data_IF_197594004219
#
_entry.id   IF_197594004219
#
_cell.length_a   1.000
_cell.length_b   1.000
_cell.length_c   1.000
_cell.angle_alpha   90.00
_cell.angle_beta   90.00
_cell.angle_gamma   90.00
#
_symmetry.space_group_name_H-M   'P 1'
#
loop_
_entity.id
_entity.type
_entity.pdbx_description
1 polymer ?
#
# COMPACT_ATOMS: atom_id res chain seq x y z
N UNK A 1 9.01 -3.88 -6.27
CA UNK A 1 9.66 -3.34 -4.67
C UNK A 1 10.73 -3.62 -4.06
N UNK A 2 10.59 -5.18 -3.58
CA UNK A 2 12.00 -4.96 -2.99
C UNK A 2 13.31 -5.29 -3.32
N UNK A 3 13.87 -5.19 -4.33
CA UNK A 3 14.68 -4.69 -5.10
C UNK A 3 14.89 -3.39 -5.03
N UNK A 4 13.70 -2.33 -5.00
CA UNK A 4 14.10 -0.82 -4.74
C UNK A 4 14.39 -1.03 -3.56
N UNK A 5 14.01 -1.03 -2.12
CA UNK A 5 14.34 -1.17 -1.16
C UNK A 5 15.58 -1.47 -0.63
N UNK A 6 16.05 -3.00 -1.43
CA UNK A 6 17.41 -3.21 -1.44
C UNK A 6 18.52 -2.59 -1.40
N UNK A 7 18.11 -2.22 -3.26
CA UNK A 7 19.01 -1.06 -3.82
C UNK A 7 19.04 -0.03 -2.99
N UNK A 8 17.92 0.84 -2.61
CA UNK A 8 18.18 1.87 -1.06
C UNK A 8 19.02 1.37 -0.29
N UNK A 9 18.96 0.51 0.36
CA UNK A 9 19.68 0.52 1.26
C UNK A 9 20.64 0.13 1.40
N UNK A 10 21.00 -0.77 0.13
CA UNK A 10 22.42 -0.72 -0.10
C UNK A 10 23.41 0.29 -0.74
N UNK A 11 22.87 1.34 -1.03
CA UNK A 11 22.98 2.50 -1.56
C UNK A 11 23.22 3.25 -0.75
N UNK A 12 23.03 3.31 0.48
CA UNK A 12 23.29 4.36 1.49
C UNK A 12 24.08 3.73 2.52
N UNK A 13 23.88 2.04 2.59
CA UNK A 13 25.30 1.39 3.04
C UNK A 13 26.51 2.20 2.69
N UNK A 14 26.88 1.91 1.03
CA UNK A 14 28.13 1.87 0.41
C UNK A 14 28.29 3.52 0.47
N UNK A 15 27.40 4.75 0.60
CA UNK A 15 27.74 6.03 0.04
C UNK A 15 27.98 6.09 1.69
N UNK A 16 27.37 5.70 3.45
CA UNK A 16 27.58 5.94 4.13
C UNK A 16 29.45 5.12 4.23
N UNK A 17 30.20 4.29 3.80
CA UNK A 17 30.93 3.82 3.58
C UNK A 17 31.94 4.54 3.29
N UNK A 18 31.98 4.87 1.91
CA UNK A 18 32.87 6.23 1.62
C UNK A 18 32.62 7.55 2.25
N UNK A 19 31.99 7.87 2.77
CA UNK A 19 31.80 9.28 3.47
C UNK A 19 32.84 8.61 4.65
N UNK A 20 32.65 7.42 5.49
CA UNK A 20 34.11 7.13 6.14
C UNK A 20 35.56 7.44 5.74
N UNK A 21 35.55 7.37 4.49
CA UNK A 21 36.84 7.53 4.03
C UNK A 21 37.20 9.09 3.37
N UNK A 22 36.14 9.82 3.21
CA UNK A 22 36.58 11.35 3.11
C UNK A 22 36.36 11.78 4.42
N UNK A 23 35.35 11.36 5.54
CA UNK A 23 35.18 12.41 7.21
C UNK A 23 35.58 11.18 8.09
N UNK A 24 36.86 10.95 7.85
CA UNK A 24 36.72 9.61 9.35
C UNK A 24 36.40 10.18 10.40
N UNK A 25 35.63 9.51 11.17
CA UNK A 25 34.82 9.77 12.64
C UNK A 25 36.21 10.10 13.66
N UNK A 26 35.86 10.74 14.95
CA UNK A 26 36.77 10.67 15.76
C UNK A 26 36.58 9.18 16.49
N UNK A 27 38.06 8.84 16.67
CA UNK A 27 37.66 7.29 17.49
C UNK A 27 37.89 7.41 19.01
N UNK A 28 36.37 7.53 19.38
CA UNK A 28 36.22 8.13 20.98
C UNK A 28 34.69 8.01 20.70
N UNK A 29 34.13 7.45 21.39
CA UNK A 29 32.57 7.19 22.23
C UNK A 29 31.75 8.03 21.54
N UNK A 30 31.88 9.29 21.04
CA UNK A 30 31.00 10.33 20.79
C UNK A 30 30.88 10.74 19.11
N UNK A 31 32.11 10.10 18.40
CA UNK A 31 32.29 9.70 17.16
C UNK A 31 31.49 8.40 16.61
N UNK A 32 32.13 7.55 17.04
CA UNK A 32 31.21 5.95 16.80
C UNK A 32 30.04 6.06 17.01
N UNK A 33 29.08 6.53 18.30
CA UNK A 33 27.90 6.76 18.27
C UNK A 33 27.33 7.59 17.54
N UNK A 34 28.04 8.84 16.63
CA UNK A 34 27.24 9.73 16.03
C UNK A 34 27.21 8.77 14.57
N UNK A 35 27.95 8.13 13.68
CA UNK A 35 28.28 7.26 13.26
C UNK A 35 26.97 6.43 13.00
N UNK A 36 26.65 5.55 13.84
CA UNK A 36 25.60 4.98 14.17
C UNK A 36 24.15 5.73 13.92
N UNK A 37 24.05 6.49 14.98
CA UNK A 37 22.77 7.30 14.67
C UNK A 37 23.23 7.83 12.96
N UNK A 38 23.84 8.16 12.60
CA UNK A 38 23.63 8.64 11.49
C UNK A 38 23.39 8.09 10.05
N UNK A 39 23.99 6.54 9.92
CA UNK A 39 23.60 5.42 9.19
C UNK A 39 22.02 5.12 9.52
N UNK A 40 21.84 4.97 10.70
CA UNK A 40 20.29 3.90 11.46
C UNK A 40 19.53 5.07 10.98
N UNK A 41 19.77 6.92 11.18
CA UNK A 41 18.79 7.69 10.88
C UNK A 41 18.63 7.87 9.57
N UNK A 42 18.75 7.82 8.48
CA UNK A 42 18.99 8.06 7.25
C UNK A 42 17.63 6.61 6.73
N UNK A 43 18.77 5.64 7.24
CA UNK A 43 17.96 4.19 6.57
C UNK A 43 16.20 4.36 7.19
N UNK A 44 16.22 4.82 8.76
CA UNK A 44 14.65 5.08 8.80
C UNK A 44 13.93 5.78 8.22
N UNK A 45 14.72 7.16 7.74
CA UNK A 45 13.91 8.08 7.17
C UNK A 45 13.67 7.91 5.50
N UNK A 46 14.43 7.23 4.68
CA UNK A 46 14.00 6.79 3.39
C UNK A 46 13.21 5.61 3.64
N UNK A 47 13.28 4.23 4.49
CA UNK A 47 11.69 3.56 5.08
C UNK A 47 10.41 4.40 4.94
N UNK A 48 10.72 4.97 5.64
CA UNK A 48 9.41 6.52 6.35
C UNK A 48 8.79 7.36 4.68
N UNK A 49 9.88 7.72 4.15
CA UNK A 49 9.55 8.56 2.51
C UNK A 49 8.94 7.61 1.65
N UNK A 50 9.51 6.15 1.73
CA UNK A 50 8.82 5.31 0.84
C UNK A 50 7.67 4.88 1.01
N UNK A 51 7.37 4.75 2.73
CA UNK A 51 5.80 4.55 3.31
C UNK A 51 4.88 5.96 2.81
N UNK A 52 5.25 7.19 2.74
CA UNK A 52 4.71 8.28 2.65
C UNK A 52 4.02 8.10 1.03
N UNK A 53 5.20 8.17 0.17
CA UNK A 53 5.04 7.90 -1.70
C UNK A 53 4.39 6.86 -1.94
N UNK A 54 4.37 5.87 -1.20
CA UNK A 54 2.94 4.75 -1.36
C UNK A 54 1.66 5.34 -1.14
N UNK A 55 1.78 6.04 -0.09
CA UNK A 55 0.27 6.23 0.42
C UNK A 55 -0.17 7.85 -0.13
N UNK A 56 0.75 8.24 -1.13
CA UNK A 56 0.19 9.46 -1.90
C UNK A 56 -0.84 8.72 -3.11
N UNK A 57 0.28 7.52 -3.48
CA UNK A 57 -0.21 7.11 -4.84
C UNK A 57 -0.14 7.79 -5.87
N UNK A 58 1.45 8.40 -6.16
CA UNK A 58 1.34 9.17 -7.48
C UNK A 58 1.00 8.24 -8.89
N UNK A 59 0.73 8.80 -10.26
CA UNK A 59 0.52 8.32 -11.14
C UNK A 59 1.35 7.14 -11.44
N UNK A 60 2.62 7.30 -11.18
CA UNK A 60 3.57 6.84 -12.06
C UNK A 60 4.07 5.18 -11.27
N UNK A 61 3.51 5.66 -9.67
CA UNK A 61 4.36 4.44 -8.51
C UNK A 61 4.13 2.90 -9.13
N UNK A 62 3.11 2.32 -9.66
CA UNK A 62 3.12 0.98 -10.61
C UNK A 62 3.83 1.11 -11.18
N UNK A 63 4.18 1.93 -12.68
CA UNK A 63 4.83 1.75 -13.59
C UNK A 63 6.71 1.71 -13.21
N UNK A 64 6.87 2.68 -12.21
CA UNK A 64 8.30 2.61 -11.68
C UNK A 64 8.59 1.57 -10.88
N UNK A 65 7.86 1.35 -10.12
CA UNK A 65 8.11 0.03 -9.00
C UNK A 65 7.19 -1.59 -9.69
N UNK A 66 6.93 -1.52 -11.05
CA UNK A 66 6.53 -2.88 -11.25
C UNK A 66 5.96 -3.76 -10.74
N UNK A 67 5.27 -2.98 -9.47
CA UNK A 67 4.57 -3.66 -8.28
C UNK A 67 3.01 -2.93 -8.58
N UNK A 68 1.73 -3.94 -8.33
CA UNK A 68 0.44 -3.02 -7.92
C UNK A 68 0.01 -2.61 -6.69
N UNK A 69 -0.81 -1.64 -6.59
CA UNK A 69 -1.19 -1.08 -5.55
C UNK A 69 -1.57 -2.03 -4.56
N UNK A 70 -1.75 -2.94 -4.71
CA UNK A 70 -2.86 -3.61 -3.53
C UNK A 70 -1.46 -4.47 -3.23
N UNK A 71 -0.40 -4.89 -3.86
CA UNK A 71 0.87 -5.08 -2.87
C UNK A 71 1.94 -4.40 -2.63
N UNK A 72 1.72 -3.01 -3.04
CA UNK A 72 2.56 -1.94 -2.97
C UNK A 72 2.04 -1.65 -1.30
N UNK A 73 0.67 -1.64 -1.19
CA UNK A 73 0.20 -1.40 0.01
C UNK A 73 1.27 -2.22 1.71
N UNK A 74 1.08 -3.62 0.72
CA UNK A 74 1.92 -4.84 1.73
C UNK A 74 2.92 -3.83 1.82
N UNK A 75 3.70 -3.54 1.05
CA UNK A 75 5.15 -3.21 1.64
C UNK A 75 4.96 -1.63 2.51
N UNK A 76 3.81 -0.98 2.19
CA UNK A 76 4.07 0.53 3.11
C UNK A 76 3.78 -0.08 4.54
N UNK A 77 2.95 -1.05 4.94
CA UNK A 77 3.18 -1.74 6.42
C UNK A 77 4.25 -2.56 6.36
N UNK A 78 4.66 -2.83 5.70
CA UNK A 78 6.43 -3.58 5.99
C UNK A 78 7.29 -2.84 6.13
N UNK A 79 7.37 -1.43 5.04
CA UNK A 79 8.14 -0.25 5.53
C UNK A 79 7.67 0.60 6.67
N UNK A 80 7.08 0.97 7.15
CA UNK A 80 6.63 1.64 8.55
C UNK A 80 6.46 0.31 9.84
N UNK A 81 6.84 -0.46 9.32
CA UNK A 81 7.00 -1.25 10.62
C UNK A 81 8.91 -1.01 11.24
N UNK A 82 9.64 -1.52 9.77
CA UNK A 82 10.84 -0.92 9.96
C UNK A 82 11.16 -0.14 9.99
N UNK A 83 10.64 0.85 9.89
CA UNK A 83 11.01 1.97 10.04
C UNK A 83 10.54 3.04 11.41
N UNK A 84 9.77 2.33 12.30
CA UNK A 84 9.46 2.36 13.62
C UNK A 84 10.69 1.61 14.43
N UNK A 85 11.29 0.33 13.84
CA UNK A 85 12.09 -0.48 14.12
C UNK A 85 13.30 0.11 14.74
N UNK A 86 13.70 0.80 13.45
CA UNK A 86 14.72 1.89 13.23
C UNK A 86 14.76 2.66 14.02
N UNK A 87 13.64 4.02 14.10
CA UNK A 87 13.49 4.86 14.47
C UNK A 87 13.99 4.49 15.74
N UNK A 88 13.04 3.34 17.02
CA UNK A 88 13.54 3.13 18.33
C UNK A 88 14.92 2.78 18.62
N UNK A 89 15.46 2.30 17.88
CA UNK A 89 16.91 1.72 17.57
C UNK A 89 17.56 3.35 17.76
N UNK A 90 17.13 4.13 16.94
CA UNK A 90 17.98 5.82 16.50
C UNK A 90 17.74 6.33 18.18
N UNK A 91 16.09 6.27 18.93
CA UNK A 91 16.47 6.94 19.83
C UNK A 91 16.81 6.28 20.97
N UNK A 92 17.01 4.63 21.14
CA UNK A 92 18.01 4.80 22.05
C UNK A 92 19.70 3.79 21.86
N UNK A 93 20.17 4.92 20.80
CA UNK A 93 21.21 4.32 20.13
C UNK A 93 22.50 4.56 21.76
N UNK A 94 21.94 5.89 21.97
CA UNK A 94 22.88 5.86 23.25
C UNK A 94 23.32 4.65 24.97
N UNK A 95 21.90 4.47 24.88
CA UNK A 95 22.09 3.61 25.79
C UNK A 95 22.61 2.80 25.30
N UNK A 96 22.34 1.98 23.96
CA UNK A 96 22.65 0.41 23.62
C UNK A 96 23.91 1.03 23.27
N UNK A 97 24.32 1.65 22.99
CA UNK A 97 26.35 1.94 22.90
C UNK A 97 27.04 1.97 23.85
N UNK A 98 26.16 2.50 25.13
CA UNK A 98 27.94 2.83 26.31
C UNK A 98 28.00 1.14 26.63
N UNK A 99 27.16 -0.19 26.85
CA UNK A 99 28.20 -1.48 27.08
C UNK A 99 29.14 -1.59 25.49
N UNK A 100 28.93 -1.37 24.54
CA UNK A 100 29.54 -1.72 24.11
C UNK A 100 30.64 -0.73 23.43
N UNK A 101 30.58 0.54 23.86
CA UNK A 101 31.92 1.57 24.12
C UNK A 101 32.73 0.71 25.47
N UNK A 102 32.38 0.22 26.32
CA UNK A 102 33.65 -0.17 27.79
C UNK A 102 34.17 -1.24 27.25
N UNK A 103 33.82 -1.93 26.31
CA UNK A 103 35.13 -2.95 25.60
C UNK A 103 36.16 -2.40 24.94
N UNK A 104 36.06 -1.26 24.42
CA UNK A 104 37.09 -0.39 23.36
C UNK A 104 37.72 0.54 24.08
N UNK A 105 39.23 0.30 24.12
CA UNK A 105 40.18 1.39 24.89
C UNK A 105 39.98 2.85 23.62
N UNK A 106 39.24 3.94 24.35
CA UNK A 106 39.24 5.11 23.54
C UNK A 106 39.37 6.50 23.81
N UNK A 107 39.86 7.29 23.10
CA UNK A 107 40.27 8.48 23.17
C UNK A 107 39.67 9.37 23.65
N UNK A 108 40.03 10.24 24.82
CA UNK A 108 39.48 11.11 25.69
C UNK A 108 39.17 12.35 25.09
N UNK A 109 37.31 12.07 25.53
CA UNK A 109 36.82 13.71 24.28
C UNK A 109 37.15 15.10 25.04
N UNK A 110 37.62 15.69 24.10
CA UNK A 110 37.85 16.98 24.38
C UNK A 110 36.94 17.82 24.70
N UNK A 111 37.31 18.66 25.86
CA UNK A 111 36.10 19.71 26.38
C UNK A 111 36.17 20.98 25.85
N UNK A 112 35.20 20.87 25.00
CA UNK A 112 35.13 22.27 24.19
C UNK A 112 34.46 23.10 24.65
N UNK A 113 35.52 24.33 25.18
CA UNK A 113 35.04 25.75 25.94
C UNK A 113 34.23 26.33 24.53
N UNK A 114 33.15 26.69 24.76
CA UNK A 114 32.10 27.26 23.93
C UNK A 114 32.35 28.63 24.14
N UNK A 115 32.80 30.03 23.20
CA UNK A 115 32.85 31.07 24.07
C UNK A 115 30.96 31.76 24.03
N UNK A 116 30.50 32.92 24.28
CA UNK A 116 29.46 33.45 23.38
C UNK A 116 29.07 33.27 22.30
N UNK A 117 27.73 32.88 22.02
CA UNK A 117 27.77 32.22 20.51
C UNK A 117 26.30 34.17 20.24
N UNK A 118 26.60 34.57 19.22
CA UNK A 118 26.00 36.04 19.04
C UNK A 118 25.48 35.85 17.30
N UNK A 119 24.91 36.26 17.24
CA UNK A 119 23.74 36.99 15.85
C UNK A 119 23.41 35.65 15.15
N UNK A 120 23.85 34.83 14.01
CA UNK A 120 23.50 33.95 13.48
C UNK A 120 23.71 32.93 14.09
N UNK A 121 25.25 32.80 14.43
CA UNK A 121 25.55 31.34 15.65
C UNK A 121 25.24 31.18 16.51
N UNK A 122 23.88 31.81 17.38
CA UNK A 122 23.20 32.14 18.84
C UNK A 122 22.22 30.99 17.63
N UNK A 123 21.55 31.49 16.72
CA UNK A 123 20.13 31.58 16.50
C UNK A 123 20.73 29.99 15.42
N UNK A 124 21.61 29.81 14.75
CA UNK A 124 21.97 28.15 14.53
C UNK A 124 21.80 27.67 15.47
N UNK A 125 22.52 27.68 16.47
CA UNK A 125 22.60 26.81 17.76
C UNK A 125 21.32 26.64 18.58
N UNK A 126 20.74 27.85 18.71
CA UNK A 126 19.17 27.80 19.01
C UNK A 126 18.51 26.47 17.91
N UNK A 127 18.27 26.62 16.75
CA UNK A 127 17.85 26.13 15.81
C UNK A 127 18.23 24.26 15.74
N UNK A 128 19.24 24.31 16.35
CA UNK A 128 20.07 23.05 17.14
C UNK A 128 18.78 22.21 18.10
N UNK A 129 18.91 22.76 19.09
CA UNK A 129 17.89 22.59 20.18
C UNK A 129 16.22 22.50 20.18
N UNK A 130 15.96 23.42 18.98
CA UNK A 130 14.84 23.40 18.76
C UNK A 130 14.68 21.71 18.01
N UNK A 131 15.42 21.60 16.89
CA UNK A 131 15.61 20.25 15.88
C UNK A 131 15.47 19.13 16.94
N UNK A 132 15.87 18.87 17.87
CA UNK A 132 16.02 17.88 18.66
C UNK A 132 14.77 17.64 19.88
N UNK A 133 14.38 18.73 20.40
CA UNK A 133 13.26 18.66 21.00
C UNK A 133 12.23 18.98 20.15
N UNK A 134 12.06 18.85 19.14
CA UNK A 134 10.41 18.80 18.36
C UNK A 134 10.84 17.12 17.92
N UNK A 135 12.04 16.94 17.59
CA UNK A 135 11.77 15.22 16.81
C UNK A 135 11.65 14.58 18.39
N UNK A 136 11.83 15.08 19.53
CA UNK A 136 11.44 13.93 20.40
C UNK A 136 10.24 13.72 20.64
N UNK A 137 9.49 14.70 20.59
CA UNK A 137 7.73 14.78 20.52
C UNK A 137 7.54 14.01 19.55
N UNK A 138 7.63 14.55 18.14
CA UNK A 138 7.17 14.69 16.76
C UNK A 138 7.61 12.67 16.72
N UNK A 139 8.76 12.08 17.65
CA UNK A 139 9.02 10.16 17.78
C UNK A 139 7.77 9.69 18.58
N UNK A 140 7.68 10.78 20.06
CA UNK A 140 6.61 9.96 20.54
C UNK A 140 4.81 10.21 19.70
N UNK A 141 4.71 10.89 19.54
CA UNK A 141 3.64 11.24 18.82
C UNK A 141 3.42 10.09 17.49
N UNK A 142 4.54 9.50 17.01
CA UNK A 142 4.95 8.69 15.90
C UNK A 142 4.67 7.64 16.42
N UNK A 143 5.34 7.37 17.74
CA UNK A 143 4.90 5.64 18.15
C UNK A 143 3.79 5.67 18.60
N UNK A 144 2.75 6.17 18.60
CA UNK A 144 1.46 6.23 19.84
C UNK A 144 0.47 6.00 18.09
N UNK A 145 0.73 7.25 17.35
CA UNK A 145 0.21 6.15 15.84
C UNK A 145 0.54 5.25 14.84
N UNK A 146 1.93 4.91 15.56
CA UNK A 146 2.10 3.46 15.64
C UNK A 146 1.71 2.42 16.31
N UNK A 147 1.24 2.58 16.84
CA UNK A 147 0.21 1.59 18.17
C UNK A 147 -1.15 1.66 17.27
N UNK A 148 -1.55 3.04 17.43
CA UNK A 148 -3.08 2.88 17.12
C UNK A 148 -3.75 2.36 15.67
N UNK A 149 -2.45 2.42 14.78
CA UNK A 149 -2.57 1.75 13.75
C UNK A 149 -2.62 0.54 13.45
N UNK A 150 -2.46 -0.26 14.12
CA UNK A 150 -2.90 -1.65 14.51
C UNK A 150 -4.33 -2.13 15.16
N UNK A 151 -5.04 -0.85 15.67
CA UNK A 151 -5.86 -0.90 16.53
C UNK A 151 -7.18 -0.87 15.70
N UNK A 152 -7.88 -1.91 16.07
CA UNK A 152 -8.82 -2.35 14.85
C UNK A 152 -10.50 -1.52 15.42
N UNK A 153 -10.10 -1.29 16.63
CA UNK A 153 -10.83 -0.68 17.55
C UNK A 153 -12.21 0.46 16.92
N UNK A 154 -10.68 1.26 16.47
CA UNK A 154 -11.12 2.69 15.69
C UNK A 154 -11.63 2.73 14.43
N UNK A 155 -13.15 2.98 14.38
CA UNK A 155 -13.97 3.34 13.05
C UNK A 155 -12.38 3.50 11.84
N UNK A 156 -12.88 3.33 10.69
CA UNK A 156 -11.78 3.72 9.49
C UNK A 156 -11.37 4.99 8.89
N UNK A 157 -12.53 5.81 9.31
CA UNK A 157 -12.51 7.00 8.70
C UNK A 157 -11.12 7.93 9.76
N UNK A 158 -11.87 8.03 11.11
CA UNK A 158 -11.25 8.23 12.37
C UNK A 158 -9.11 7.62 12.34
N UNK A 159 -9.55 6.33 12.07
CA UNK A 159 -8.23 5.94 11.94
C UNK A 159 -7.16 6.45 10.53
N UNK A 160 -7.69 7.23 9.88
CA UNK A 160 -7.52 7.13 8.34
C UNK A 160 -7.13 9.03 8.64
N UNK A 161 -7.90 9.59 9.58
CA UNK A 161 -7.73 11.12 9.95
C UNK A 161 -6.63 11.26 10.43
N UNK A 162 -6.44 10.17 11.85
CA UNK A 162 -5.26 10.01 12.52
C UNK A 162 -3.66 9.52 11.98
N UNK A 163 -3.98 8.73 11.09
CA UNK A 163 -2.86 8.27 10.36
C UNK A 163 -2.26 9.42 8.85
N UNK A 164 -3.03 9.75 9.12
CA UNK A 164 -2.58 11.48 8.43
C UNK A 164 -1.84 12.11 8.59
N UNK A 165 -1.51 12.09 10.20
CA UNK A 165 -0.67 12.91 11.51
C UNK A 165 0.89 11.98 11.01
N UNK A 166 1.13 11.02 10.04
CA UNK A 166 2.52 10.65 9.95
C UNK A 166 3.02 11.42 9.33
N UNK A 167 2.37 12.22 8.02
CA UNK A 167 2.94 13.40 7.52
C UNK A 167 3.40 14.74 7.89
N UNK A 168 2.86 15.43 8.93
CA UNK A 168 2.90 15.95 10.23
C UNK A 168 3.83 15.38 10.75
N UNK A 169 4.29 14.52 11.29
CA UNK A 169 5.48 13.56 12.12
C UNK A 169 6.80 14.48 11.06
N UNK A 170 6.47 13.78 9.66
CA UNK A 170 7.73 13.60 8.88
C UNK A 170 8.20 15.12 8.50
N UNK A 171 6.99 15.80 8.80
CA UNK A 171 7.59 17.36 8.21
C UNK A 171 8.17 18.21 9.39
N UNK A 172 7.82 17.90 10.87
CA UNK A 172 9.04 17.67 11.57
C UNK A 172 9.95 17.35 12.24
N UNK A 173 9.83 16.23 11.64
CA UNK A 173 11.31 15.26 11.72
C UNK A 173 12.68 15.82 10.42
N UNK A 174 11.86 15.99 9.47
CA UNK A 174 12.24 16.89 8.35
C UNK A 174 13.86 18.03 8.94
N UNK A 175 13.23 18.84 9.99
CA UNK A 175 13.92 20.04 10.36
C UNK A 175 14.93 19.30 11.14
N UNK A 176 14.50 18.05 11.53
CA UNK A 176 15.63 17.38 12.40
C UNK A 176 16.70 17.03 11.50
N UNK A 177 16.23 16.03 10.19
CA UNK A 177 17.17 15.41 9.82
C UNK A 177 18.51 16.72 8.55
N UNK A 178 17.69 17.49 8.48
CA UNK A 178 18.87 18.80 8.00
C UNK A 178 19.54 19.28 8.51
N UNK A 179 18.77 19.56 9.95
CA UNK A 179 19.55 20.41 10.73
C UNK A 179 20.51 19.94 11.38
N UNK A 180 20.66 18.81 11.50
CA UNK A 180 21.92 18.16 12.74
C UNK A 180 22.43 17.51 11.56
N UNK A 181 22.81 17.55 10.01
CA UNK A 181 23.39 16.76 9.10
C UNK A 181 24.84 18.06 9.28
N UNK A 182 25.81 16.98 9.19
CA UNK A 182 27.01 17.75 9.30
C UNK A 182 27.51 18.66 7.70
N UNK A 183 28.17 20.24 8.07
CA UNK A 183 28.49 20.59 7.06
C UNK A 183 29.04 19.72 5.98
N UNK A 184 30.11 19.03 6.17
CA UNK A 184 31.23 18.70 5.28
C UNK A 184 29.86 17.14 5.38
N UNK A 185 28.87 16.77 5.31
CA UNK A 185 28.36 15.45 4.67
C UNK A 185 27.42 15.92 3.55
N UNK A 186 26.61 17.49 3.64
CA UNK A 186 26.31 18.00 2.65
C UNK A 186 26.94 18.07 1.32
N UNK A 187 28.29 17.90 1.30
CA UNK A 187 28.92 18.00 -0.52
C UNK A 187 28.98 16.27 -0.69
N UNK A 188 28.60 14.79 0.03
CA UNK A 188 29.01 14.08 0.31
C UNK A 188 27.27 13.04 -0.57
N UNK A 189 28.23 12.02 -0.86
CA UNK A 189 26.89 11.30 -2.07
C UNK A 189 26.38 10.56 -0.85
N UNK A 190 26.39 10.34 0.71
CA UNK A 190 25.42 10.13 1.45
C UNK A 190 24.68 11.46 2.02
N UNK A 191 25.17 12.26 1.98
CA UNK A 191 24.20 13.76 2.11
C UNK A 191 22.91 13.55 1.05
N UNK A 192 23.86 13.67 -0.75
CA UNK A 192 22.91 13.90 -1.25
C UNK A 192 21.71 12.81 -1.12
N UNK A 193 21.93 11.38 -0.74
CA UNK A 193 20.70 11.10 -0.39
C UNK A 193 19.94 11.21 0.86
N UNK A 194 20.35 11.48 1.78
CA UNK A 194 19.33 12.40 3.33
C UNK A 194 18.39 13.68 2.18
N UNK A 195 18.94 14.34 1.38
CA UNK A 195 18.80 15.56 1.28
C UNK A 195 17.63 15.49 0.05
N UNK A 196 17.87 14.07 -0.91
CA UNK A 196 16.73 13.81 -1.96
C UNK A 196 15.79 13.18 -1.27
N UNK A 197 15.92 12.22 -0.08
CA UNK A 197 14.64 11.33 0.82
C UNK A 197 13.76 12.73 1.46
N UNK A 198 14.39 13.58 2.13
CA UNK A 198 13.79 14.76 2.91
C UNK A 198 13.03 15.44 1.53
N UNK A 199 13.60 15.84 0.31
CA UNK A 199 12.31 16.34 -0.24
C UNK A 199 11.73 15.70 -0.97
N UNK A 200 11.68 14.88 -1.46
CA UNK A 200 10.72 13.71 -1.70
C UNK A 200 9.78 13.54 -0.63
N UNK A 201 10.16 13.36 0.25
CA UNK A 201 9.39 12.94 1.60
C UNK A 201 8.26 13.95 2.06
N UNK A 202 8.89 15.31 1.71
CA UNK A 202 8.25 16.53 2.31
C UNK A 202 7.07 16.85 1.26
N UNK A 203 7.43 16.65 -0.12
CA UNK A 203 6.86 17.13 -1.06
C UNK A 203 5.09 16.13 -0.75
N UNK A 204 5.68 14.58 -0.68
CA UNK A 204 4.44 13.90 -0.72
C UNK A 204 3.81 14.06 0.75
N UNK A 205 4.23 14.32 1.67
CA UNK A 205 3.37 14.80 2.88
C UNK A 205 2.74 15.71 3.07
N UNK A 206 3.54 17.19 1.98
CA UNK A 206 2.38 18.59 2.01
C UNK A 206 1.56 17.73 0.77
N UNK A 207 1.72 16.81 0.34
CA UNK A 207 0.23 16.31 -1.24
C UNK A 207 -0.50 16.17 -0.61
N UNK A 208 -0.44 14.85 0.76
CA UNK A 208 -1.09 13.64 1.06
C UNK A 208 -2.23 14.94 2.17
N UNK A 209 -1.43 15.64 3.21
CA UNK A 209 -2.34 16.79 3.88
C UNK A 209 -2.79 18.12 2.89
N UNK A 210 -2.70 18.80 1.98
CA UNK A 210 -3.43 19.82 0.82
C UNK A 210 -4.32 19.09 0.21
N UNK A 211 -3.74 18.19 -0.52
CA UNK A 211 -4.60 17.59 -1.69
C UNK A 211 -5.12 16.08 -1.52
N UNK A 212 -4.61 15.16 -0.30
CA UNK A 212 -4.87 13.84 -0.38
C UNK A 212 -4.20 12.79 -1.21
N UNK A 213 -4.42 11.67 -1.35
CA UNK A 213 -3.89 10.43 -1.58
C UNK A 213 -4.53 10.76 -3.27
N UNK A 214 -4.11 9.86 -4.09
CA UNK A 214 -4.33 9.60 -5.99
C UNK A 214 -5.01 10.90 -6.50
N UNK A 215 -4.13 12.26 -6.06
CA UNK A 215 -5.09 12.77 -6.93
C UNK A 215 -4.61 12.81 -8.23
N UNK A 216 -3.92 12.85 -8.98
CA UNK A 216 -3.42 12.66 -10.19
C UNK A 216 -4.34 11.76 -11.13
N UNK A 217 -5.26 10.86 -10.37
CA UNK A 217 -5.65 9.87 -11.32
C UNK A 217 -7.15 10.07 -11.16
N UNK A 218 -7.35 11.19 -9.81
CA UNK A 218 -9.00 10.84 -9.40
C UNK A 218 -9.97 12.41 -10.47
N UNK A 219 -10.66 11.64 -11.21
CA UNK A 219 -11.43 12.64 -11.35
C UNK A 219 -12.87 12.80 -11.18
N UNK A 220 -13.79 13.82 -11.03
CA UNK A 220 -15.30 13.51 -11.13
C UNK A 220 -16.17 12.71 -11.90
N UNK A 221 -17.07 11.66 -11.39
CA UNK A 221 -18.24 11.16 -12.01
C UNK A 221 -19.64 11.57 -11.51
N UNK A 222 -20.53 10.77 -12.26
CA UNK A 222 -22.08 11.16 -12.11
C UNK A 222 -22.45 9.79 -11.79
N UNK A 223 -22.90 9.65 -10.34
CA UNK A 223 -23.94 7.95 -10.32
C UNK A 223 -24.82 8.37 -11.19
N UNK A 224 -24.75 7.22 -12.13
CA UNK A 224 -25.99 7.11 -13.09
C UNK A 224 -27.29 6.31 -12.39
N UNK A 225 -26.92 5.47 -11.80
CA UNK A 225 -27.50 3.77 -11.56
C UNK A 225 -26.86 3.66 -10.19
N UNK A 226 -27.94 3.00 -9.36
CA UNK A 226 -27.83 2.55 -7.92
C UNK A 226 -28.89 1.78 -7.68
N UNK A 227 -28.39 -0.09 -7.56
CA UNK A 227 -29.78 -0.66 -7.31
C UNK A 227 -28.93 -1.48 -6.03
N UNK A 228 -29.98 -1.96 -4.92
CA UNK A 228 -29.38 -2.30 -3.51
C UNK A 228 -30.07 -3.29 -3.69
N UNK A 229 -29.64 -4.45 -2.98
CA UNK A 229 -30.70 -5.64 -3.05
C UNK A 229 -29.37 -6.50 -1.46
N UNK A 230 -30.09 -7.23 -1.40
CA UNK A 230 -29.68 -7.89 -0.07
C UNK A 230 -28.06 -8.01 0.66
N UNK A 231 -28.09 -6.69 0.59
CA UNK A 231 -26.98 -5.97 1.41
C UNK A 231 -25.38 -6.28 -0.01
N UNK A 232 -26.30 -5.87 -1.15
CA UNK A 232 -24.97 -5.49 -2.46
C UNK A 232 -25.91 -4.67 -2.85
N UNK A 233 -24.67 -3.57 -2.90
CA UNK A 233 -25.28 -2.58 -4.46
C UNK A 233 -23.98 -2.92 -5.15
N UNK A 234 -24.81 -2.45 -6.55
CA UNK A 234 -24.39 -2.45 -7.75
C UNK A 234 -24.44 -0.78 -8.08
N UNK A 235 -23.48 -0.57 -8.46
CA UNK A 235 -23.40 1.24 -8.59
C UNK A 235 -22.68 0.92 -10.42
N UNK A 236 -23.48 1.93 -10.86
CA UNK A 236 -22.76 2.52 -12.18
C UNK A 236 -22.48 3.64 -11.99
N UNK A 237 -21.78 4.51 -12.95
CA UNK A 237 -21.21 5.95 -12.33
C UNK A 237 -20.81 6.07 -14.08
N UNK A 238 -20.56 7.60 -14.39
CA UNK A 238 -19.90 7.83 -15.65
C UNK A 238 -19.25 8.91 -15.08
N UNK A 239 -17.68 8.75 -15.80
CA UNK A 239 -16.87 9.74 -15.42
C UNK A 239 -16.54 11.01 -16.31
N UNK A 240 -16.19 12.05 -15.74
CA UNK A 240 -16.26 13.48 -16.54
C UNK A 240 -15.18 13.70 -17.72
N UNK A 241 -14.55 11.79 -17.41
CA UNK A 241 -13.36 11.85 -18.64
C UNK A 241 -13.37 10.49 -19.19
N UNK A 242 -13.01 10.14 -20.20
CA UNK A 242 -12.90 8.65 -20.79
C UNK A 242 -11.88 8.21 -19.56
N UNK A 243 -11.85 6.69 -19.08
CA UNK A 243 -11.21 6.11 -17.99
C UNK A 243 -10.17 4.98 -19.30
N UNK A 244 -9.10 5.08 -19.45
CA UNK A 244 -8.74 3.88 -19.80
C UNK A 244 -8.41 2.95 -19.28
N UNK A 245 -9.77 2.23 -18.27
CA UNK A 245 -9.49 1.22 -17.48
C UNK A 245 -9.90 -0.26 -18.12
N UNK A 246 -9.01 -1.19 -17.78
CA UNK A 246 -9.03 -2.54 -18.52
C UNK A 246 -9.64 -3.21 -17.13
N UNK A 247 -10.28 -4.32 -18.06
CA UNK A 247 -11.10 -5.54 -17.20
C UNK A 247 -9.89 -5.78 -16.22
N UNK A 248 -10.01 -6.23 -15.03
CA UNK A 248 -9.41 -7.06 -13.86
C UNK A 248 -8.46 -5.42 -13.06
N UNK A 249 -8.62 -4.44 -13.21
CA UNK A 249 -7.88 -3.33 -12.71
C UNK A 249 -9.74 -2.93 -11.59
N UNK A 250 -8.79 -1.98 -10.67
CA UNK A 250 -9.62 -1.23 -9.80
C UNK A 250 -10.07 -0.08 -10.02
N UNK A 251 -10.94 0.90 -8.89
CA UNK A 251 -10.59 2.46 -8.90
C UNK A 251 -11.20 2.86 -7.09
N UNK A 252 -10.82 3.28 -7.00
CA UNK A 252 -11.31 3.94 -6.03
C UNK A 252 -12.56 5.13 -5.88
N UNK A 253 -13.51 4.69 -5.47
CA UNK A 253 -14.91 4.98 -5.07
C UNK A 253 -14.73 6.05 -3.82
N UNK A 254 -15.21 7.27 -4.04
CA UNK A 254 -15.54 8.66 -3.24
C UNK A 254 -16.69 9.27 -3.31
N UNK A 255 -17.56 9.36 -2.07
CA UNK A 255 -18.64 10.20 -1.94
C UNK A 255 -18.01 11.82 -1.37
N UNK A 256 -18.93 12.86 -1.44
CA UNK A 256 -18.62 14.27 -0.83
C UNK A 256 -18.61 13.86 0.79
N UNK A 257 -17.46 14.34 1.15
CA UNK A 257 -17.45 14.50 2.48
C UNK A 257 -17.14 13.16 3.12
N UNK A 258 -16.71 12.10 2.65
CA UNK A 258 -16.29 10.48 2.90
C UNK A 258 -14.82 9.83 1.95
N UNK A 259 -14.11 9.22 2.47
CA UNK A 259 -12.87 8.85 2.28
C UNK A 259 -13.41 7.85 1.12
N UNK A 260 -12.09 8.16 0.16
CA UNK A 260 -12.32 6.77 -0.85
C UNK A 260 -12.11 5.73 -0.61
N UNK A 261 -12.77 4.55 -1.35
CA UNK A 261 -12.58 3.09 -0.97
C UNK A 261 -12.28 2.46 -2.51
N UNK A 262 -11.38 1.24 -2.93
CA UNK A 262 -11.20 0.50 -3.49
C UNK A 262 -12.33 -0.52 -3.51
N UNK A 263 -13.08 -0.72 -5.08
CA UNK A 263 -13.83 -1.65 -5.78
C UNK A 263 -13.32 -2.03 -6.68
N UNK A 264 -13.43 -3.11 -7.23
CA UNK A 264 -13.05 -4.16 -8.49
C UNK A 264 -13.96 -3.64 -9.70
N UNK A 265 -13.72 -3.50 -10.28
CA UNK A 265 -14.75 -3.06 -11.54
C UNK A 265 -15.39 -4.64 -12.02
N UNK A 266 -16.71 -4.37 -11.69
CA UNK A 266 -17.46 -5.44 -12.41
C UNK A 266 -17.66 -5.31 -13.73
N UNK A 267 -17.97 -4.78 -14.62
CA UNK A 267 -18.41 -3.67 -15.51
C UNK A 267 -17.75 -2.79 -16.69
N UNK A 268 -17.75 -3.17 -18.20
CA UNK A 268 -16.75 -1.58 -18.26
C UNK A 268 -17.97 -1.43 -19.73
N UNK A 269 -19.06 -0.62 -19.95
CA UNK A 269 -20.01 -0.47 -20.84
C UNK A 269 -19.30 -0.02 -21.42
N UNK A 270 -20.24 -0.05 -23.25
CA UNK A 270 -19.96 0.52 -24.29
C UNK A 270 -19.98 2.09 -24.32
N UNK A 271 -20.88 2.92 -23.58
CA UNK A 271 -21.54 4.40 -23.29
C UNK A 271 -20.32 5.01 -22.26
N UNK A 272 -19.03 3.85 -21.62
CA UNK A 272 -17.83 4.95 -20.82
C UNK A 272 -18.44 4.44 -19.64
N UNK A 273 -19.37 3.99 -19.08
CA UNK A 273 -19.77 3.88 -17.74
C UNK A 273 -19.01 2.49 -17.44
N UNK A 274 -18.76 2.88 -16.08
CA UNK A 274 -18.18 1.79 -15.20
C UNK A 274 -19.13 0.73 -14.03
N UNK A 275 -19.46 0.07 -14.07
CA UNK A 275 -20.16 -0.93 -13.00
C UNK A 275 -19.22 -1.59 -12.09
N UNK A 276 -19.64 -1.06 -10.74
CA UNK A 276 -19.21 -1.56 -9.39
C UNK A 276 -20.22 -2.59 -8.47
N UNK A 277 -19.37 -3.85 -8.21
CA UNK A 277 -20.19 -4.34 -7.19
C UNK A 277 -19.88 -4.35 -5.66
N UNK A 278 -20.51 -3.99 -5.02
CA UNK A 278 -20.43 -3.63 -3.13
C UNK A 278 -21.50 -4.18 -2.20
N UNK A 279 -20.53 -5.12 -1.69
CA UNK A 279 -20.92 -5.75 -0.85
C UNK A 279 -20.91 -4.60 0.82
N UNK A 280 -21.95 -5.39 1.58
CA UNK A 280 -21.71 -4.67 3.12
C UNK A 280 -21.23 -5.30 4.25
N UNK A 281 -20.12 -4.92 4.32
CA UNK A 281 -18.85 -5.87 5.08
C UNK A 281 -18.48 -4.78 6.02
N UNK A 282 -17.91 -3.35 6.13
CA UNK A 282 -17.46 -2.51 6.94
C UNK A 282 -18.22 -1.31 6.98
N UNK A 283 -18.27 -0.43 7.77
CA UNK A 283 -19.24 0.87 7.94
C UNK A 283 -19.26 1.67 6.81
N UNK A 284 -18.15 1.62 6.01
CA UNK A 284 -18.82 2.72 4.88
C UNK A 284 -19.69 2.15 3.77
N UNK A 285 -19.62 0.71 3.70
CA UNK A 285 -20.43 0.10 2.72
C UNK A 285 -21.46 -0.68 3.39
N UNK A 286 -21.79 -0.33 4.61
CA UNK A 286 -23.18 -0.55 5.14
C UNK A 286 -24.34 0.49 5.31
N UNK A 287 -23.21 1.56 6.08
CA UNK A 287 -23.99 2.95 6.32
C UNK A 287 -23.99 3.89 5.34
N UNK A 288 -22.64 4.30 4.41
CA UNK A 288 -22.64 4.97 3.21
C UNK A 288 -23.12 5.12 1.83
N UNK A 289 -22.79 3.58 1.83
CA UNK A 289 -22.84 3.12 0.26
C UNK A 289 -24.55 2.84 -0.15
N UNK A 290 -25.21 3.08 0.44
CA UNK A 290 -26.64 2.46 0.58
C UNK A 290 -27.88 3.74 0.38
N UNK A 291 -26.78 5.09 0.85
CA UNK A 291 -27.59 6.41 1.01
C UNK A 291 -27.52 6.76 -0.49
N UNK A 292 -26.24 6.69 -0.85
CA UNK A 292 -25.76 7.12 -2.40
C UNK A 292 -27.26 7.44 -3.24
N UNK A 293 -27.04 7.99 -4.30
CA UNK A 293 -28.49 8.13 -5.18
C UNK A 293 -27.96 8.48 -6.33
N UNK A 294 -28.73 8.26 -7.44
CA UNK A 294 -28.66 8.53 -9.16
C UNK A 294 -28.59 10.19 -9.29
N UNK A 295 -27.75 10.34 -9.81
CA UNK A 295 -27.53 12.31 -10.20
C UNK A 295 -26.15 12.47 -9.29
N UNK A 296 -26.13 12.16 -7.96
CA UNK A 296 -24.81 12.27 -6.89
C UNK A 296 -23.58 12.61 -7.59
N UNK A 297 -22.67 13.37 -7.80
CA UNK A 297 -21.59 13.45 -7.70
C UNK A 297 -20.44 12.55 -7.08
N UNK A 298 -19.18 11.47 -7.71
CA UNK A 298 -18.61 10.76 -6.70
C UNK A 298 -17.16 11.53 -7.29
N UNK A 299 -16.43 10.82 -6.54
CA UNK A 299 -15.01 11.00 -7.17
C UNK A 299 -14.29 9.43 -7.36
N UNK A 300 -13.98 9.43 -8.68
CA UNK A 300 -13.30 8.09 -8.96
C UNK A 300 -11.99 7.97 -8.92
N UNK A 301 -10.95 7.20 -8.42
CA UNK A 301 -9.67 7.31 -8.72
C UNK A 301 -9.06 6.46 -9.07
N UNK A 302 -8.32 6.52 -10.37
CA UNK A 302 -8.02 5.08 -11.02
C UNK A 302 -7.55 5.08 -12.60
N UNK A 303 -6.95 4.03 -13.05
CA UNK A 303 -7.32 2.57 -12.59
C UNK A 303 -6.37 2.04 -12.00
N UNK A 304 -6.04 1.18 -11.36
CA UNK A 304 -5.20 0.46 -10.32
C UNK A 304 -5.39 -0.95 -10.51
N UNK A 305 -4.21 -2.07 -10.41
CA UNK A 305 -4.05 -2.65 -10.09
C UNK A 305 -3.72 -3.67 -11.29
N UNK A 306 -3.28 -5.02 -11.31
CA UNK A 306 -3.10 -6.23 -12.51
C UNK A 306 -3.56 -6.83 -12.61
N UNK A 307 -4.81 -7.25 -11.86
CA UNK A 307 -5.45 -8.79 -11.91
C UNK A 307 -6.04 -8.77 -12.99
N UNK A 308 -5.62 -9.52 -14.19
CA UNK A 308 -5.74 -9.63 -15.51
C UNK A 308 -5.45 -11.44 -15.64
N UNK A 309 -6.48 -11.63 -16.82
CA UNK A 309 -6.78 -12.89 -17.15
C UNK A 309 -5.47 -13.14 -18.31
N UNK A 310 -4.88 -14.52 -17.85
CA UNK A 310 -4.15 -15.06 -19.38
C UNK A 310 -4.80 -16.11 -20.44
N UNK A 311 -5.55 -15.51 -21.53
CA UNK A 311 -6.60 -15.85 -22.13
C UNK A 311 -6.04 -16.85 -23.11
N UNK A 312 -4.39 -16.72 -23.23
CA UNK A 312 -3.53 -17.71 -24.07
C UNK A 312 -3.48 -18.91 -23.40
N UNK A 313 -3.65 -19.02 -21.89
CA UNK A 313 -3.22 -20.37 -21.38
C UNK A 313 -5.08 -21.24 -21.93
N UNK A 314 -4.41 -22.74 -22.08
CA UNK A 314 -5.84 -23.62 -22.16
C UNK A 314 -6.42 -23.61 -21.69
N UNK A 315 -6.45 -23.61 -20.08
CA UNK A 315 -7.09 -24.56 -19.40
C UNK A 315 -6.81 -23.44 -18.23
N UNK A 316 -7.86 -22.90 -17.79
CA UNK A 316 -7.74 -21.83 -16.68
C UNK A 316 -8.66 -22.10 -15.48
N UNK A 317 -8.28 -22.11 -14.30
CA UNK A 317 -9.13 -22.10 -12.84
C UNK A 317 -9.48 -20.70 -12.78
N UNK A 318 -10.30 -20.01 -12.68
CA UNK A 318 -10.81 -18.99 -11.96
C UNK A 318 -11.70 -19.01 -10.68
N UNK A 319 -11.36 -18.80 -9.31
CA UNK A 319 -12.20 -19.14 -8.02
C UNK A 319 -12.47 -17.31 -7.51
N UNK A 320 -13.70 -16.90 -7.33
CA UNK A 320 -14.54 -16.38 -6.80
C UNK A 320 -15.32 -16.69 -5.05
N UNK A 321 -15.15 -15.54 -4.28
CA UNK A 321 -15.52 -16.04 -2.75
C UNK A 321 -16.38 -14.63 -2.87
N UNK A 322 -17.53 -15.11 -2.75
CA UNK A 322 -18.65 -14.15 -2.22
C UNK A 322 -18.86 -12.24 -3.33
N UNK A 323 -18.72 -11.58 -3.01
CA UNK A 323 -18.24 -10.46 -3.85
C UNK A 323 -16.84 -9.74 -4.80
N UNK A 324 -15.93 -10.93 -4.26
CA UNK A 324 -15.08 -11.19 -5.59
C UNK A 324 -15.32 -12.31 -6.67
N UNK A 325 -16.17 -12.10 -7.25
CA UNK A 325 -16.90 -12.12 -8.71
C UNK A 325 -16.68 -11.25 -9.02
N UNK A 326 -16.77 -10.13 -8.91
CA UNK A 326 -16.76 -8.66 -9.38
C UNK A 326 -15.59 -8.81 -10.58
N UNK A 327 -14.80 -8.87 -10.57
CA UNK A 327 -12.95 -8.73 -11.60
C UNK A 327 -13.96 -9.87 -12.62
N UNK A 328 -13.91 -11.07 -12.40
CA UNK A 328 -14.58 -11.78 -12.86
C UNK A 328 -15.63 -11.67 -14.15
N UNK A 329 -16.72 -10.91 -13.34
CA UNK A 329 -17.83 -10.01 -14.74
C UNK A 329 -17.27 -9.57 -15.21
N UNK A 330 -16.15 -8.06 -15.09
CA UNK A 330 -15.40 -7.59 -15.94
C UNK A 330 -14.56 -8.42 -17.57
N UNK A 331 -14.13 -9.45 -16.45
CA UNK A 331 -13.51 -10.85 -17.76
C UNK A 331 -14.49 -11.37 -18.29
N UNK A 332 -15.61 -11.92 -17.78
CA UNK A 332 -16.44 -12.13 -18.97
C UNK A 332 -17.05 -11.61 -20.78
N UNK A 333 -17.19 -10.57 -19.94
CA UNK A 333 -17.13 -9.26 -21.20
C UNK A 333 -16.04 -9.63 -21.92
N UNK A 334 -14.73 -9.51 -21.76
CA UNK A 334 -13.44 -9.61 -22.52
C UNK A 334 -13.61 -10.97 -23.37
N UNK A 335 -13.74 -12.08 -22.23
CA UNK A 335 -13.58 -13.76 -22.59
C UNK A 335 -14.39 -14.39 -23.78
N UNK A 336 -15.79 -13.32 -23.71
CA UNK A 336 -16.44 -13.81 -24.96
C UNK A 336 -16.16 -13.55 -25.85
N UNK A 337 -15.12 -12.74 -26.07
CA UNK A 337 -14.01 -12.12 -27.56
C UNK A 337 -12.94 -12.31 -27.74
N UNK A 338 -11.92 -13.28 -26.72
CA UNK A 338 -10.67 -13.32 -26.89
C UNK A 338 -10.06 -14.49 -26.18
N UNK A 339 -11.21 -15.32 -25.46
CA UNK A 339 -10.82 -16.30 -24.92
C UNK A 339 -10.62 -17.69 -26.07
N UNK A 340 -9.90 -18.53 -26.03
CA UNK A 340 -9.46 -19.49 -27.09
C UNK A 340 -9.82 -20.97 -26.29
N UNK A 341 -9.33 -20.84 -24.65
CA UNK A 341 -8.87 -22.01 -23.92
C UNK A 341 -10.32 -22.50 -23.28
N UNK A 342 -9.86 -23.71 -22.49
CA UNK A 342 -11.17 -23.79 -21.69
C UNK A 342 -11.01 -23.02 -19.92
N UNK A 343 -12.36 -22.27 -19.36
CA UNK A 343 -12.32 -21.59 -18.27
C UNK A 343 -13.42 -22.49 -17.26
N UNK A 344 -12.82 -22.25 -16.55
CA UNK A 344 -13.43 -23.20 -15.23
C UNK A 344 -13.75 -22.12 -14.11
N UNK A 345 -15.34 -21.48 -13.89
CA UNK A 345 -15.17 -20.32 -13.16
C UNK A 345 -15.92 -21.38 -11.42
N UNK A 346 -15.46 -21.49 -10.79
CA UNK A 346 -15.55 -21.68 -9.19
C UNK A 346 -15.95 -20.32 -8.33
N UNK A 347 -16.89 -20.57 -8.11
CA UNK A 347 -17.81 -19.16 -7.26
C UNK A 347 -18.01 -20.03 -5.91
N UNK A 348 -17.50 -19.82 -4.61
CA UNK A 348 -18.02 -20.11 -3.35
C UNK A 348 -19.03 -18.78 -2.53
N UNK A 349 -20.18 -19.33 -2.87
CA UNK A 349 -21.10 -18.80 -2.04
C UNK A 349 -21.98 -18.98 -0.82
N UNK A 350 -22.64 -18.05 -0.08
CA UNK A 350 -23.87 -18.78 1.16
C UNK A 350 -24.58 -19.38 0.79
N UNK A 351 -25.78 -19.15 -0.21
CA UNK A 351 -26.48 -19.98 -1.20
C UNK A 351 -26.95 -19.18 -1.95
N UNK A 352 -27.56 -19.82 -3.30
CA UNK A 352 -27.88 -18.97 -4.32
C UNK A 352 -29.11 -18.18 -4.39
N UNK A 353 -30.04 -18.64 -3.48
CA UNK A 353 -31.54 -17.56 -2.90
C UNK A 353 -30.29 -16.40 -2.44
N UNK A 354 -29.90 -16.39 -1.40
CA UNK A 354 -29.51 -15.16 -1.01
C UNK A 354 -28.58 -14.30 -1.71
N UNK A 355 -27.28 -14.60 -3.01
CA UNK A 355 -27.11 -14.21 -3.84
C UNK A 355 -27.35 -13.22 -4.70
N UNK A 356 -27.47 -12.45 -4.72
CA UNK A 356 -28.24 -11.17 -5.68
C UNK A 356 -27.61 -10.93 -6.89
N UNK A 357 -26.57 -11.49 -7.45
CA UNK A 357 -25.81 -11.50 -8.88
C UNK A 357 -25.85 -12.65 -9.48
N UNK A 358 -26.18 -13.68 -8.48
CA UNK A 358 -26.63 -15.01 -8.92
C UNK A 358 -26.99 -15.24 -10.44
N UNK A 359 -28.11 -15.07 -10.97
CA UNK A 359 -28.60 -15.34 -12.32
C UNK A 359 -27.86 -14.28 -13.25
N UNK A 360 -27.44 -12.99 -12.81
CA UNK A 360 -26.84 -12.25 -13.68
C UNK A 360 -25.18 -13.22 -13.99
N UNK A 361 -24.96 -14.15 -12.88
CA UNK A 361 -23.31 -14.47 -13.59
C UNK A 361 -23.47 -15.54 -14.29
N UNK A 362 -24.73 -16.28 -14.07
CA UNK A 362 -25.29 -17.70 -14.70
C UNK A 362 -25.24 -17.48 -16.17
N UNK A 363 -25.98 -16.30 -16.31
CA UNK A 363 -26.20 -15.67 -17.83
C UNK A 363 -24.86 -15.11 -18.49
N UNK A 364 -23.99 -14.27 -17.54
CA UNK A 364 -22.88 -13.87 -17.96
C UNK A 364 -21.83 -14.85 -18.44
N UNK A 365 -21.62 -16.17 -17.87
CA UNK A 365 -20.61 -17.28 -18.16
C UNK A 365 -21.35 -18.33 -19.00
N UNK A 366 -22.62 -18.74 -19.18
CA UNK A 366 -23.09 -19.37 -20.13
C UNK A 366 -22.56 -18.24 -21.83
N UNK A 367 -22.91 -17.19 -22.06
CA UNK A 367 -22.59 -16.07 -22.59
C UNK A 367 -21.30 -15.96 -23.30
N UNK A 368 -20.06 -16.15 -22.41
CA UNK A 368 -18.83 -16.11 -22.37
C UNK A 368 -18.18 -17.85 -22.85
N UNK A 369 -19.04 -18.78 -22.69
CA UNK A 369 -18.74 -20.15 -22.52
C UNK A 369 -18.53 -20.99 -22.03
N UNK A 370 -17.96 -20.39 -20.35
CA UNK A 370 -17.28 -20.48 -19.31
C UNK A 370 -18.17 -21.41 -18.51
N UNK A 371 -17.14 -22.83 -17.67
CA UNK A 371 -17.89 -24.08 -17.14
C UNK A 371 -18.12 -22.75 -15.83
N UNK A 372 -19.58 -22.75 -15.24
CA UNK A 372 -19.64 -22.34 -14.32
C UNK A 372 -19.84 -22.92 -12.75
N UNK A 373 -18.78 -23.49 -11.93
CA UNK A 373 -19.40 -24.60 -10.67
C UNK A 373 -19.48 -23.57 -9.52
N UNK A 374 -20.66 -23.59 -8.78
CA UNK A 374 -21.39 -23.27 -7.19
C UNK A 374 -21.11 -23.90 -6.54
N UNK A 375 -20.27 -23.30 -5.76
CA UNK A 375 -20.43 -23.88 -4.05
C UNK A 375 -21.01 -23.04 -3.06
N UNK A 376 -22.86 -23.71 -2.71
CA UNK A 376 -22.58 -23.42 -1.24
C UNK A 376 -22.63 -23.52 -0.20
N UNK A 377 -21.72 -22.71 0.79
CA UNK A 377 -20.90 -22.76 2.35
C UNK A 377 -21.86 -22.97 3.12
N UNK A 378 -23.32 -23.05 2.55
CA UNK A 378 -24.82 -23.49 3.72
C UNK A 378 -24.48 -24.54 3.86
N UNK A 379 -24.13 -25.28 2.51
CA UNK A 379 -24.56 -26.75 2.01
C UNK A 379 -23.11 -27.15 2.57
N UNK A 380 -22.15 -27.08 1.75
CA UNK A 380 -20.61 -27.77 1.69
C UNK A 380 -19.74 -26.64 1.87
N UNK A 381 -18.60 -26.82 2.48
CA UNK A 381 -17.52 -25.86 2.23
C UNK A 381 -16.84 -26.63 1.17
N UNK A 382 -15.94 -25.82 0.10
CA UNK A 382 -14.94 -26.37 -0.82
C UNK A 382 -13.83 -26.58 -0.14
N UNK A 383 -13.33 -28.19 -0.79
CA UNK A 383 -12.03 -28.90 -0.35
C UNK A 383 -11.27 -28.68 -1.42
N UNK A 384 -10.10 -27.55 -1.45
CA UNK A 384 -9.17 -26.92 -2.41
C UNK A 384 -8.57 -27.83 -3.23
N UNK A 385 -8.40 -29.03 -2.48
CA UNK A 385 -7.91 -30.37 -3.04
C UNK A 385 -8.80 -30.93 -4.39
N UNK A 386 -9.68 -31.28 -4.24
CA UNK A 386 -10.90 -31.27 -4.93
C UNK A 386 -10.74 -30.71 -6.53
N UNK A 387 -10.43 -29.90 -6.34
CA UNK A 387 -10.37 -28.88 -7.80
C UNK A 387 -9.27 -28.98 -8.83
N UNK A 388 -8.19 -30.07 -8.16
CA UNK A 388 -7.25 -30.42 -8.90
C UNK A 388 -6.87 -31.64 -9.02
N UNK A 389 -8.03 -32.76 -8.34
CA UNK A 389 -8.13 -34.35 -8.69
C UNK A 389 -8.06 -34.97 -9.96
N UNK A 390 -8.16 -34.21 -11.15
CA UNK A 390 -8.16 -34.48 -12.37
C UNK A 390 -7.16 -33.75 -13.05
N UNK A 391 -7.28 -32.93 -13.66
CA UNK A 391 -6.09 -32.24 -14.68
C UNK A 391 -5.82 -30.71 -13.83
N UNK A 392 -4.62 -30.24 -13.91
CA UNK A 392 -4.17 -29.29 -13.19
C UNK A 392 -3.81 -28.05 -14.35
N UNK A 393 -4.60 -27.05 -14.13
CA UNK A 393 -4.69 -25.86 -15.06
C UNK A 393 -3.87 -25.33 -15.28
N UNK A 394 -3.43 -24.54 -16.59
CA UNK A 394 -2.37 -23.93 -16.82
C UNK A 394 -2.53 -22.58 -15.99
N UNK A 395 -3.41 -22.32 -15.68
CA UNK A 395 -3.39 -20.77 -14.73
C UNK A 395 -4.28 -20.70 -13.67
N UNK A 396 -4.22 -19.94 -12.80
CA UNK A 396 -5.52 -20.10 -11.67
C UNK A 396 -5.39 -18.42 -10.92
N UNK A 397 -6.89 -17.80 -11.39
CA UNK A 397 -6.65 -16.64 -10.91
C UNK A 397 -7.91 -16.61 -9.50
N UNK A 398 -7.82 -16.14 -8.49
CA UNK A 398 -7.82 -16.29 -7.26
C UNK A 398 -8.46 -14.52 -6.87
N UNK A 399 -9.82 -14.68 -6.69
CA UNK A 399 -10.81 -13.41 -5.99
C UNK A 399 -11.57 -13.82 -4.91
N UNK A 400 -10.36 -13.60 -3.60
CA UNK A 400 -11.53 -15.22 -2.39
C UNK A 400 -10.78 -14.22 -0.98
N UNK A 401 -11.21 -14.44 0.35
CA UNK A 401 -10.68 -14.38 1.52
C UNK A 401 -9.26 -15.05 1.53
N UNK A 402 -8.89 -14.60 2.29
CA UNK A 402 -6.69 -14.64 2.02
C UNK A 402 -7.22 -16.26 2.63
N UNK A 403 -8.12 -17.08 3.83
CA UNK A 403 -8.01 -18.20 4.02
C UNK A 403 -8.08 -19.30 2.70
N UNK A 404 -9.08 -18.75 2.04
CA UNK A 404 -9.34 -20.04 0.72
C UNK A 404 -8.53 -19.33 -0.39
N UNK A 405 -8.37 -18.58 -0.49
CA UNK A 405 -6.66 -18.05 -1.67
C UNK A 405 -5.55 -19.08 -1.52
N UNK A 406 -5.36 -19.42 -0.06
CA UNK A 406 -4.02 -19.50 -0.01
C UNK A 406 -4.22 -20.85 0.23
N UNK A 407 -5.23 -21.35 0.55
CA UNK A 407 -5.48 -23.18 0.85
C UNK A 407 -5.71 -23.60 -0.42
N UNK A 408 -6.55 -22.70 -2.21
CA UNK A 408 -6.74 -23.32 -3.01
C UNK A 408 -4.94 -22.88 -3.98
N UNK A 409 -4.43 -21.89 -3.75
CA UNK A 409 -2.66 -21.72 -3.91
C UNK A 409 -1.77 -23.11 -3.25
N UNK A 410 -2.15 -23.05 -2.37
CA UNK A 410 -1.49 -24.90 -2.06
C UNK A 410 -1.64 -25.43 -2.47
N UNK A 411 -3.24 -26.23 -2.77
CA UNK A 411 -3.54 -27.13 -3.62
C UNK A 411 -3.35 -27.37 -5.00
N UNK A 412 -2.90 -26.14 -5.78
CA UNK A 412 -2.53 -26.22 -6.76
C UNK A 412 -1.02 -26.37 -7.07
N UNK A 413 -0.28 -25.81 -6.03
CA UNK A 413 1.21 -26.53 -6.74
C UNK A 413 1.86 -27.56 -5.85
N UNK A 414 1.05 -28.23 -4.64
CA UNK A 414 1.08 -29.60 -4.25
C UNK A 414 0.53 -30.38 -5.30
N UNK A 415 -0.58 -30.17 -6.37
CA UNK A 415 -0.90 -31.01 -7.65
C UNK A 415 0.34 -30.97 -8.96
N UNK A 416 1.37 -30.30 -8.51
CA UNK A 416 2.22 -29.85 -9.87
C UNK A 416 2.09 -28.52 -10.54
N UNK A 417 1.25 -27.59 -10.27
CA UNK A 417 0.73 -26.04 -10.81
C UNK A 417 2.01 -25.36 -10.40
N UNK A 418 2.55 -24.46 -11.49
CA UNK A 418 3.49 -23.35 -10.85
C UNK A 418 3.36 -22.60 -10.45
N UNK A 419 3.97 -22.43 -9.06
CA UNK A 419 3.27 -20.83 -8.14
C UNK A 419 3.10 -19.80 -8.90
N UNK A 420 4.25 -19.73 -10.15
CA UNK A 420 4.17 -18.01 -10.62
C UNK A 420 3.03 -17.96 -11.57
N UNK A 421 2.45 -19.25 -11.97
CA UNK A 421 1.12 -19.02 -12.87
C UNK A 421 -0.42 -18.54 -12.12
N UNK A 422 -0.15 -18.21 -10.80
CA UNK A 422 -1.34 -18.19 -9.42
C UNK A 422 -1.11 -16.73 -9.31
N UNK A 423 -2.44 -15.89 -9.91
CA UNK A 423 -2.88 -14.71 -10.15
C UNK A 423 -3.63 -14.30 -8.41
N UNK A 424 -3.50 -13.67 -7.85
CA UNK A 424 -4.42 -13.19 -6.98
C UNK A 424 -5.01 -11.58 -6.57
N UNK A 425 -6.21 -11.20 -6.40
CA UNK A 425 -6.70 -9.65 -5.89
C UNK A 425 -6.68 -9.68 -4.30
N UNK A 426 -6.64 -9.15 -4.06
CA UNK A 426 -5.89 -8.51 -2.52
C UNK A 426 -6.59 -7.60 -1.98
N UNK A 427 -8.09 -7.98 -1.01
CA UNK A 427 -9.05 -6.50 -0.42
C UNK A 427 -8.53 -6.38 0.72
N UNK A 428 -7.40 -6.97 1.47
CA UNK A 428 -7.10 -6.05 2.86
C UNK A 428 -6.33 -4.98 2.86
N UNK A 429 -7.16 -4.01 2.78
CA UNK A 429 -6.42 -2.59 2.95
C UNK A 429 -5.61 -1.99 4.20
N UNK A 430 -6.30 -3.05 5.31
CA UNK A 430 -5.73 -2.29 6.88
C UNK A 430 -5.30 -3.31 7.90
#
# INVERSE_FOLDING_TARGET
MRKIVFGFCALTVATWLLNLGFNPPAMNGRGLTHEVFFLNGVLAWGLMAMAIVIAARPAWLEKVTATPLDELYKWHRTLGIWAAVLTLFHFFTKELMRPVLSLVTLESVPKIVRGELTGFDAFWSWMRGFAVESSEWATLLGLVLFVVSFVSIVRYHKWLSSHKLFSVVFLILAVHCIRLMEPADIFTPFGWINIAVTIVGCYYSLELLIRGAGREKSMNAEMVDVNTNNGLTLITVKPEKPVDIRYGEFAFLGTSGHEKHPFSVAGINDDGTLTFAVKALGDYTRDVVPTIRKGERVIVEGPWGRFRPDFSAQKQLWLAGGVGIAPFCAWMQDAAKTAHGKIRLVWCIKSKESEPMFANVEKMAERAGIHLEVFESAKKRLNAESLFAGAVPDTVALCAGEGLASAVSRAYVEAGGNADKVSKEHFKWR
#
